data_IF_638779210240
#
_entry.id   IF_638779210240
#
_cell.length_a   1.000
_cell.length_b   1.000
_cell.length_c   1.000
_cell.angle_alpha   90.00
_cell.angle_beta   90.00
_cell.angle_gamma   90.00
#
_symmetry.space_group_name_H-M   'P 1'
#
loop_
_entity.id
_entity.type
_entity.pdbx_description
1 polymer ?
#
# COMPACT_ATOMS: atom_id res chain seq x y z
N UNK A 1 -2.94 -16.91 14.93
CA UNK A 1 -1.12 -17.42 15.40
C UNK A 1 -0.28 -17.27 14.12
N UNK A 2 -1.50 -17.24 13.24
CA UNK A 2 -0.32 -16.96 11.68
C UNK A 2 -0.30 -15.09 11.33
N UNK A 3 1.08 -15.21 10.44
CA UNK A 3 0.94 -14.11 10.02
C UNK A 3 0.70 -14.62 8.57
N UNK A 4 0.21 -13.49 7.64
CA UNK A 4 -0.14 -13.24 5.97
C UNK A 4 0.61 -12.02 5.13
N UNK A 5 1.01 -11.73 4.52
CA UNK A 5 1.46 -10.88 3.96
C UNK A 5 0.69 -11.05 2.51
N UNK A 6 -0.38 -10.31 2.06
CA UNK A 6 -1.09 -10.06 0.96
C UNK A 6 -0.92 -8.76 0.29
N UNK A 7 -0.57 -8.71 -1.06
CA UNK A 7 -0.93 -7.16 -2.09
C UNK A 7 -1.55 -7.42 -2.88
N UNK A 8 -1.98 -6.27 -3.36
CA UNK A 8 -2.44 -5.75 -4.62
C UNK A 8 -1.47 -4.94 -5.97
N UNK A 9 -1.40 -5.59 -6.59
CA UNK A 9 -0.16 -4.51 -7.21
C UNK A 9 -0.35 -4.20 -8.78
N UNK A 10 -0.05 -2.75 -9.37
CA UNK A 10 -0.45 -2.54 -10.88
C UNK A 10 1.10 -2.58 -11.87
N UNK A 11 2.19 -2.28 -11.07
CA UNK A 11 3.22 -2.09 -11.79
C UNK A 11 4.43 -2.87 -10.81
N UNK A 12 4.44 -2.99 -9.77
CA UNK A 12 5.33 -4.27 -9.01
C UNK A 12 5.57 -3.30 -8.12
N UNK A 13 5.53 -2.33 -7.74
CA UNK A 13 5.85 -0.96 -6.53
C UNK A 13 5.28 -1.89 -5.38
N UNK A 14 3.90 -2.42 -5.25
CA UNK A 14 3.56 -2.79 -3.80
C UNK A 14 3.52 -4.09 -3.63
N UNK A 15 4.68 -4.83 -4.76
CA UNK A 15 4.88 -6.01 -4.69
C UNK A 15 6.18 -5.66 -3.83
N UNK A 16 7.26 -5.46 -4.46
CA UNK A 16 8.55 -5.15 -3.77
C UNK A 16 8.69 -4.60 -2.50
N UNK A 17 7.23 -4.10 -2.18
CA UNK A 17 7.60 -3.81 -0.31
C UNK A 17 7.12 -4.47 0.18
N UNK A 18 5.86 -5.30 -0.42
CA UNK A 18 5.82 -6.87 0.22
C UNK A 18 7.11 -7.55 -0.02
N UNK A 19 7.51 -8.22 -0.77
CA UNK A 19 8.91 -8.49 -0.44
C UNK A 19 10.24 -8.14 0.53
N UNK A 20 10.23 -6.66 0.59
CA UNK A 20 11.05 -6.50 1.86
C UNK A 20 10.79 -6.63 3.18
N UNK A 21 9.08 -6.63 3.53
CA UNK A 21 8.55 -6.54 4.93
C UNK A 21 8.39 -8.51 4.80
N UNK A 22 8.16 -8.89 3.90
CA UNK A 22 8.24 -10.53 3.70
C UNK A 22 9.68 -10.80 4.34
N UNK A 23 10.92 -10.48 3.81
CA UNK A 23 12.40 -10.46 4.61
C UNK A 23 12.41 -10.18 6.30
N UNK A 24 12.06 -9.85 6.68
CA UNK A 24 12.37 -9.30 7.84
C UNK A 24 10.95 -10.35 8.67
N UNK A 25 9.80 -11.12 8.23
CA UNK A 25 9.18 -11.98 8.42
C UNK A 25 9.72 -13.38 9.47
N UNK A 26 8.87 -13.80 10.40
CA UNK A 26 9.40 -15.30 10.67
C UNK A 26 9.03 -16.36 9.15
N UNK A 27 10.09 -17.31 9.44
CA UNK A 27 10.18 -17.83 8.62
C UNK A 27 8.96 -18.40 8.05
N UNK A 28 8.76 -19.08 6.80
CA UNK A 28 7.51 -19.70 6.62
C UNK A 28 6.17 -18.73 6.27
N UNK A 29 6.69 -17.27 6.68
CA UNK A 29 4.95 -16.74 6.68
C UNK A 29 5.21 -16.37 4.75
N UNK A 30 3.61 -16.33 4.60
CA UNK A 30 3.52 -16.27 2.86
C UNK A 30 3.03 -15.12 2.98
N UNK A 31 3.59 -14.72 1.50
CA UNK A 31 4.01 -13.32 0.94
C UNK A 31 2.95 -13.69 -0.62
N UNK A 32 2.18 -13.41 -0.86
CA UNK A 32 0.98 -13.56 -1.77
C UNK A 32 0.45 -12.39 -2.77
N UNK A 33 0.10 -12.73 -3.64
CA UNK A 33 -1.00 -11.15 -4.19
C UNK A 33 -2.16 -11.70 -3.85
N UNK A 34 -3.09 -10.92 -4.04
CA UNK A 34 -4.63 -10.80 -3.50
C UNK A 34 -5.29 -11.78 -4.25
N UNK A 35 -4.63 -12.16 -5.58
CA UNK A 35 -5.72 -13.13 -6.29
C UNK A 35 -5.37 -14.69 -6.16
N UNK A 36 -4.20 -14.83 -4.93
CA UNK A 36 -3.75 -15.85 -4.69
C UNK A 36 -3.87 -16.33 -2.99
N UNK A 37 -4.57 -14.90 -2.87
CA UNK A 37 -5.19 -15.49 -1.22
C UNK A 37 -5.57 -16.79 -1.07
N UNK A 38 -5.10 -17.77 0.33
CA UNK A 38 -5.70 -18.79 0.67
C UNK A 38 -7.21 -18.00 0.98
N UNK A 39 -7.93 -19.56 0.94
CA UNK A 39 -9.60 -19.25 0.83
C UNK A 39 -10.14 -18.78 2.27
N UNK A 40 -9.98 -19.20 3.29
CA UNK A 40 -9.55 -19.24 4.17
C UNK A 40 -8.69 -18.51 4.94
N UNK A 41 -8.83 -16.67 5.31
CA UNK A 41 -7.97 -15.79 5.81
C UNK A 41 -7.87 -15.61 7.13
N UNK A 42 -9.18 -16.90 7.97
CA UNK A 42 -9.61 -16.60 9.51
C UNK A 42 -8.61 -17.33 9.98
N UNK A 43 -7.88 -18.07 9.38
CA UNK A 43 -6.54 -19.03 9.58
C UNK A 43 -5.24 -18.12 10.44
N UNK A 44 -5.47 -16.78 10.10
CA UNK A 44 -4.27 -16.07 10.68
C UNK A 44 -4.79 -14.54 11.55
N UNK A 45 -3.97 -14.35 12.40
CA UNK A 45 -4.20 -13.09 13.36
C UNK A 45 -4.24 -12.36 12.95
N UNK A 46 -3.07 -12.18 12.29
CA UNK A 46 -2.51 -11.07 11.43
C UNK A 46 -2.38 -11.02 10.00
N UNK A 47 -3.09 -9.80 9.23
CA UNK A 47 -2.83 -9.74 7.66
C UNK A 47 -2.32 -8.54 7.43
N UNK A 48 -0.91 -8.35 6.65
CA UNK A 48 -0.36 -7.24 5.96
C UNK A 48 -1.12 -7.24 4.97
N UNK A 49 -1.77 -6.12 4.56
CA UNK A 49 -1.92 -5.98 3.41
C UNK A 49 -1.82 -4.67 2.57
N UNK A 50 -0.93 -5.06 1.45
CA UNK A 50 -0.48 -3.84 0.38
C UNK A 50 -1.45 -3.59 -0.55
N UNK A 51 -1.76 -2.16 -0.72
CA UNK A 51 -2.03 -2.21 -2.17
C UNK A 51 -1.79 -0.68 -2.98
N UNK A 52 -1.86 -0.09 -4.12
CA UNK A 52 -1.41 1.03 -4.39
C UNK A 52 -2.79 1.67 -4.45
N UNK A 53 -2.07 3.33 -4.20
CA UNK A 53 -3.62 4.15 -4.64
C UNK A 53 -4.34 4.75 -5.24
N UNK A 54 -5.50 4.45 -5.12
CA UNK A 54 -5.93 5.05 -6.76
C UNK A 54 -7.24 5.65 -6.21
N UNK A 55 -7.78 7.09 -7.20
CA UNK A 55 -8.55 8.02 -6.45
C UNK A 55 -8.67 8.33 -5.07
N UNK A 56 -7.17 8.13 -4.41
CA UNK A 56 -7.61 8.43 -2.96
C UNK A 56 -7.49 7.81 -1.72
N UNK A 57 -7.67 6.10 -2.59
CA UNK A 57 -7.94 5.15 -1.50
C UNK A 57 -7.20 3.85 -1.99
N UNK A 58 -7.70 2.64 -1.44
CA UNK A 58 -7.05 1.32 -1.62
C UNK A 58 -7.56 1.07 -3.21
N UNK A 59 -6.66 0.78 -4.22
CA UNK A 59 -7.30 0.12 -5.50
C UNK A 59 -8.11 -0.95 -5.25
N UNK A 60 -9.34 -0.79 -6.47
CA UNK A 60 -10.66 -1.95 -6.52
C UNK A 60 -9.96 -3.12 -5.63
N UNK A 61 -9.50 -4.21 -6.28
CA UNK A 61 -9.09 -4.73 -5.91
C UNK A 61 -8.78 -5.32 -4.35
N UNK A 62 -8.18 -4.73 -3.55
CA UNK A 62 -7.63 -4.69 -2.75
C UNK A 62 -9.06 -4.29 -1.67
N UNK A 63 -9.66 -3.20 -2.32
CA UNK A 63 -10.79 -2.34 -1.37
C UNK A 63 -12.14 -3.56 -1.43
N UNK A 64 -12.10 -4.53 -2.08
CA UNK A 64 -13.19 -5.85 -1.89
C UNK A 64 -12.51 -6.73 -1.32
N UNK A 65 -11.32 -6.79 -0.84
CA UNK A 65 -10.84 -7.69 0.09
C UNK A 65 -10.85 -7.07 1.52
N UNK A 66 -10.78 -5.74 1.36
CA UNK A 66 -10.79 -5.05 2.99
C UNK A 66 -12.00 -5.17 3.43
N UNK A 67 -13.26 -5.16 2.63
CA UNK A 67 -14.28 -4.91 3.16
C UNK A 67 -14.95 -6.56 3.38
N UNK A 68 -14.12 -7.24 3.53
CA UNK A 68 -14.20 -8.95 4.00
C UNK A 68 -12.99 -9.37 5.30
N UNK A 69 -12.08 -8.40 5.10
CA UNK A 69 -11.23 -8.94 6.48
C UNK A 69 -12.05 -8.83 7.62
N UNK A 70 -11.94 -10.08 8.77
CA UNK A 70 -12.55 -9.95 9.93
C UNK A 70 -11.54 -10.39 11.06
N UNK A 71 -10.29 -10.18 10.56
CA UNK A 71 -8.65 -10.84 11.39
C UNK A 71 -8.78 -9.95 12.34
N UNK A 72 -8.13 -10.32 13.47
CA UNK A 72 -7.94 -9.95 14.87
C UNK A 72 -7.05 -8.76 14.61
N UNK A 73 -5.78 -8.73 14.06
CA UNK A 73 -5.19 -7.26 13.34
C UNK A 73 -4.87 -7.11 11.66
N UNK A 74 -5.24 -5.95 11.39
CA UNK A 74 -4.82 -5.78 9.94
C UNK A 74 -3.44 -4.64 10.17
N UNK A 75 -2.90 -4.58 8.66
CA UNK A 75 -2.09 -4.02 8.46
C UNK A 75 -2.03 -3.08 7.40
N UNK A 76 -1.50 -1.88 6.93
CA UNK A 76 -1.90 -1.55 5.41
C UNK A 76 -0.77 -1.07 5.44
N UNK A 77 -0.21 -1.61 3.97
CA UNK A 77 1.14 -0.67 3.32
C UNK A 77 0.74 -0.32 2.14
N UNK A 78 1.17 1.11 1.80
CA UNK A 78 0.32 0.95 0.50
C UNK A 78 1.25 2.16 -0.50
N UNK A 79 1.39 2.05 -1.66
CA UNK A 79 2.09 2.95 -2.58
C UNK A 79 1.60 3.61 -3.37
N UNK A 80 2.25 5.16 -3.53
CA UNK A 80 1.21 5.92 -3.93
C UNK A 80 2.14 7.06 -5.40
N UNK A 81 1.82 7.90 -6.34
CA UNK A 81 2.25 8.54 -6.87
C UNK A 81 2.93 10.10 -6.28
N UNK A 82 1.72 9.94 -5.42
CA UNK A 82 2.32 11.39 -3.94
C UNK A 82 3.10 10.88 -3.31
N UNK A 83 3.57 12.39 -2.92
CA UNK A 83 5.01 12.05 -1.78
C UNK A 83 4.39 11.30 -0.58
N UNK A 84 5.33 11.08 0.28
CA UNK A 84 4.77 9.92 1.53
C UNK A 84 4.35 10.35 2.51
N UNK A 85 4.44 11.74 2.65
CA UNK A 85 4.28 12.40 3.96
C UNK A 85 3.66 13.07 3.64
N UNK A 86 2.20 13.11 2.37
CA UNK A 86 1.38 14.50 2.38
C UNK A 86 0.20 13.58 2.92
N UNK A 87 -0.34 14.71 2.89
CA UNK A 87 -1.93 14.70 3.31
C UNK A 87 -2.91 13.94 2.64
N UNK A 88 -2.69 13.67 1.29
CA UNK A 88 -3.24 12.87 0.48
C UNK A 88 -2.98 11.12 0.57
N UNK A 89 -1.69 10.71 1.00
CA UNK A 89 -1.19 9.89 1.58
C UNK A 89 -1.89 8.99 2.63
N UNK A 90 -1.82 9.85 3.81
CA UNK A 90 -2.76 10.28 5.02
C UNK A 90 -4.03 9.48 4.94
N UNK A 91 -4.68 10.04 4.33
CA UNK A 91 -5.84 10.35 3.95
C UNK A 91 -6.45 9.20 2.85
N UNK A 92 -5.88 8.64 2.14
CA UNK A 92 -5.52 7.50 1.69
C UNK A 92 -5.94 5.93 2.81
N UNK A 93 -5.16 6.23 3.28
CA UNK A 93 -4.96 5.12 4.61
C UNK A 93 -6.32 5.15 4.91
N UNK A 94 -6.58 6.53 5.62
CA UNK A 94 -7.84 6.55 6.09
C UNK A 94 -9.36 6.22 5.48
N UNK A 95 -9.50 6.48 4.14
CA UNK A 95 -10.29 5.98 3.57
C UNK A 95 -10.57 4.56 3.32
N UNK A 96 -9.02 3.75 3.18
CA UNK A 96 -9.01 2.35 3.35
C UNK A 96 -9.62 1.68 4.69
N UNK A 97 -9.17 2.39 5.34
CA UNK A 97 -9.18 1.68 6.77
C UNK A 97 -11.08 1.41 6.95
N UNK A 98 -11.53 2.91 6.49
CA UNK A 98 -13.47 2.93 6.20
C UNK A 98 -14.36 1.89 5.66
N UNK A 99 -13.18 0.99 5.09
CA UNK A 99 -14.18 0.06 4.46
C UNK A 99 -14.04 -1.19 5.27
N UNK A 100 -13.16 -1.63 6.14
CA UNK A 100 -13.15 -2.97 7.32
C UNK A 100 -14.30 -2.68 7.86
N UNK A 101 -15.07 -3.76 7.92
CA UNK A 101 -16.12 -4.45 8.71
C UNK A 101 -15.73 -3.65 10.27
N UNK A 102 -14.11 -4.00 11.04
CA UNK A 102 -14.16 -3.11 12.25
C UNK A 102 -12.75 -2.75 11.98
N UNK A 103 -12.85 -1.35 12.06
CA UNK A 103 -11.78 -0.29 12.40
C UNK A 103 -11.06 -0.30 13.23
N UNK A 104 -11.31 -0.98 14.42
CA UNK A 104 -10.01 -1.13 15.57
C UNK A 104 -9.37 -2.43 15.54
N UNK A 105 -8.93 -3.35 14.35
CA UNK A 105 -8.94 -3.93 13.97
C UNK A 105 -7.45 -3.31 13.41
N UNK A 106 -7.51 -2.60 12.75
CA UNK A 106 -6.22 -1.53 12.11
C UNK A 106 -5.24 -1.64 13.25
N UNK A 107 -4.31 -2.07 13.31
CA UNK A 107 -3.07 -1.92 13.43
C UNK A 107 -2.03 -0.52 13.59
N UNK A 108 -1.82 -0.46 12.38
CA UNK A 108 -0.97 0.62 11.85
C UNK A 108 -1.17 1.16 10.45
N UNK A 109 -0.48 1.53 9.72
CA UNK A 109 0.05 2.11 8.47
C UNK A 109 1.33 2.13 7.63
N UNK A 110 1.83 2.00 6.54
CA UNK A 110 3.20 2.46 5.88
C UNK A 110 2.26 2.71 4.72
N UNK A 111 3.18 3.75 4.19
CA UNK A 111 3.36 4.47 2.83
C UNK A 111 4.66 4.56 2.25
N UNK A 112 4.94 4.44 1.21
CA UNK A 112 6.01 5.18 0.02
C UNK A 112 5.27 5.53 -1.06
N UNK A 113 6.28 6.70 -1.38
CA UNK A 113 6.06 6.63 -3.03
C UNK A 113 6.60 5.42 -4.09
N UNK A 114 5.98 5.34 -4.89
CA UNK A 114 6.13 4.45 -6.06
C UNK A 114 6.05 4.84 -7.79
N UNK A 115 6.85 5.06 -8.34
CA UNK A 115 6.36 5.23 -9.56
C UNK A 115 5.59 4.99 -10.53
N UNK A 116 4.92 6.62 -11.39
CA UNK A 116 3.67 6.27 -11.92
C UNK A 116 4.24 5.67 -13.27
N UNK A 117 3.02 4.90 -13.89
CA UNK A 117 3.50 4.36 -15.31
C UNK A 117 3.47 5.84 -16.12
N UNK A 118 4.17 5.87 -17.00
CA UNK A 118 4.39 6.76 -18.39
C UNK A 118 3.21 7.07 -18.88
N UNK A 119 2.58 5.96 -19.11
CA UNK A 119 1.47 5.63 -19.92
C UNK A 119 0.28 6.62 -19.47
N UNK A 120 -0.22 6.18 -18.00
CA UNK A 120 -0.82 6.38 -17.06
C UNK A 120 -0.88 8.45 -16.87
N UNK A 121 0.34 8.66 -17.13
CA UNK A 121 0.45 10.40 -17.25
C UNK A 121 0.33 11.09 -18.18
N UNK A 122 0.43 10.61 -19.36
CA UNK A 122 0.40 10.45 -20.70
C UNK A 122 -1.48 10.75 -20.91
N UNK A 123 -1.96 10.02 -20.23
CA UNK A 123 -3.14 9.85 -20.61
C UNK A 123 -4.21 10.67 -19.56
N UNK A 124 -3.64 11.28 -18.40
CA UNK A 124 -3.88 11.98 -17.54
C UNK A 124 -3.93 13.80 -18.40
N UNK A 125 -2.98 13.66 -18.55
CA UNK A 125 -2.40 14.70 -19.37
C UNK A 125 -3.25 15.32 -20.42
N UNK A 126 -3.99 14.31 -20.89
CA UNK A 126 -4.48 14.19 -22.33
C UNK A 126 -5.99 14.46 -21.76
N UNK A 127 -6.52 14.16 -20.83
CA UNK A 127 -7.75 13.77 -20.39
C UNK A 127 -7.50 15.22 -19.51
N UNK A 128 -6.91 16.20 -19.05
CA UNK A 128 -6.92 16.91 -18.40
C UNK A 128 -5.91 18.05 -18.44
N UNK A 129 -6.87 19.42 -18.96
CA UNK A 129 -6.39 20.79 -19.70
C UNK A 129 -5.11 21.30 -18.55
N UNK A 130 -4.13 21.82 -19.19
CA UNK A 130 -2.72 22.38 -18.48
C UNK A 130 -3.65 23.38 -17.50
N UNK A 131 -3.13 23.34 -16.30
CA UNK A 131 -3.80 24.52 -15.06
C UNK A 131 -5.17 23.88 -14.56
N UNK A 132 -5.43 23.05 -15.39
CA UNK A 132 -6.53 22.50 -14.13
C UNK A 132 -6.00 21.75 -12.90
N UNK A 133 -6.92 20.93 -12.06
CA UNK A 133 -6.36 20.37 -11.00
C UNK A 133 -5.71 19.20 -10.98
N UNK A 134 -5.76 18.20 -12.25
CA UNK A 134 -5.40 17.04 -12.84
C UNK A 134 -4.41 17.40 -14.46
N UNK A 135 -4.25 18.54 -14.66
CA UNK A 135 -3.36 18.72 -15.82
C UNK A 135 -1.89 18.57 -15.86
N UNK A 136 -1.09 19.04 -16.59
CA UNK A 136 0.13 19.29 -16.18
C UNK A 136 0.65 20.55 -15.93
N UNK A 137 1.49 20.70 -14.81
CA UNK A 137 2.46 22.04 -14.33
C UNK A 137 3.37 21.37 -13.85
N UNK A 138 4.53 22.68 -13.79
CA UNK A 138 5.80 22.45 -12.99
C UNK A 138 5.91 21.11 -11.45
N UNK A 139 4.32 21.31 -10.99
CA UNK A 139 4.69 21.23 -9.37
C UNK A 139 4.40 19.41 -9.76
N UNK A 140 3.45 18.97 -10.71
CA UNK A 140 3.24 17.95 -11.03
C UNK A 140 4.45 17.02 -11.87
N UNK A 141 4.91 17.53 -12.83
CA UNK A 141 6.23 17.36 -13.48
C UNK A 141 7.00 16.62 -12.60
N UNK A 142 7.83 17.79 -11.23
CA UNK A 142 8.73 17.24 -10.65
C UNK A 142 7.99 16.73 -9.47
N UNK A 143 6.47 16.50 -9.50
CA UNK A 143 6.07 15.28 -8.31
C UNK A 143 6.45 13.94 -8.88
N UNK A 144 6.25 13.68 -10.56
CA UNK A 144 6.33 12.70 -11.39
C UNK A 144 7.80 12.31 -11.66
N UNK A 145 9.00 13.20 -11.80
CA UNK A 145 10.12 12.76 -11.82
C UNK A 145 11.02 12.70 -10.56
N UNK A 146 10.62 13.12 -9.35
CA UNK A 146 10.20 12.24 -7.73
C UNK A 146 10.09 10.90 -7.78
N UNK A 147 9.13 10.86 -7.81
CA UNK A 147 9.01 9.25 -7.87
C UNK A 147 9.30 8.15 -8.93
N UNK A 148 10.00 8.41 -10.01
CA UNK A 148 10.26 8.10 -10.77
C UNK A 148 11.79 6.59 -10.18
N UNK A 149 12.07 7.28 -8.69
CA UNK A 149 13.66 6.34 -8.30
C UNK A 149 12.78 5.53 -7.00
N UNK A 150 11.36 5.63 -6.88
CA UNK A 150 10.72 5.25 -5.57
C UNK A 150 9.74 4.10 -5.92
N UNK A 151 9.78 2.83 -5.46
CA UNK A 151 10.66 2.69 -4.00
C UNK A 151 11.78 2.42 -4.26
N UNK A 152 12.49 3.08 -3.29
CA UNK A 152 14.15 3.04 -3.44
C UNK A 152 14.99 2.01 -2.38
N UNK A 153 15.97 2.15 -1.84
CA UNK A 153 16.69 1.60 -0.85
C UNK A 153 15.96 1.79 0.55
N UNK A 154 16.00 3.34 0.48
CA UNK A 154 15.18 3.81 1.74
C UNK A 154 13.93 3.35 2.16
N UNK A 155 12.98 3.63 1.21
CA UNK A 155 11.99 3.27 1.32
C UNK A 155 11.97 1.33 1.83
N UNK A 156 12.76 0.31 1.23
CA UNK A 156 12.81 -1.10 1.64
C UNK A 156 13.30 -0.77 2.89
N UNK A 157 14.09 -0.45 3.14
CA UNK A 157 14.43 0.05 4.86
C UNK A 157 13.44 0.69 5.45
N UNK A 158 12.78 1.47 5.22
CA UNK A 158 11.81 1.52 6.16
C UNK A 158 10.64 0.72 6.39
N UNK A 159 10.31 0.28 5.04
CA UNK A 159 9.14 -0.69 5.31
C UNK A 159 9.75 -2.18 6.04
N UNK A 160 10.71 -2.47 6.19
CA UNK A 160 11.57 -3.64 6.95
C UNK A 160 11.08 -3.22 8.33
N UNK A 161 11.80 -1.93 9.06
CA UNK A 161 11.10 -1.28 10.50
C UNK A 161 9.89 -1.15 10.59
N UNK A 162 9.67 -1.17 10.08
CA UNK A 162 7.84 -1.06 10.03
C UNK A 162 7.33 -2.29 10.39
N UNK A 163 7.75 -3.26 9.63
CA UNK A 163 7.12 -4.25 9.65
C UNK A 163 8.11 -4.97 11.24
N UNK A 164 8.95 -4.83 11.67
CA UNK A 164 9.53 -5.22 13.01
C UNK A 164 9.34 -4.56 13.85
N UNK A 165 8.79 -3.24 14.02
CA UNK A 165 7.71 -2.66 14.54
C UNK A 165 6.54 -2.78 15.54
N UNK A 166 6.22 -3.18 14.28
CA UNK A 166 4.52 -3.80 13.76
C UNK A 166 4.39 -5.26 14.92
N UNK A 167 5.38 -6.15 14.12
CA UNK A 167 5.19 -7.31 14.74
C UNK A 167 6.10 -7.42 16.56
N UNK A 168 6.63 -6.14 17.19
CA UNK A 168 7.04 -5.81 18.45
C UNK A 168 5.93 -5.78 19.16
N UNK A 169 5.11 -4.55 18.50
CA UNK A 169 3.84 -4.17 18.85
C UNK A 169 2.51 -5.31 19.46
N UNK A 170 2.77 -6.39 18.86
CA UNK A 170 1.85 -7.27 18.78
C UNK A 170 2.36 -8.72 19.36
N UNK A 171 3.43 -8.60 20.14
CA UNK A 171 3.96 -9.63 21.21
C UNK A 171 4.00 -8.85 21.84
N UNK A 172 4.02 -7.69 22.25
CA UNK A 172 3.57 -6.86 23.64
C UNK A 172 2.23 -6.98 24.16
#
# INVERSE_FOLDING_TARGET
MGTIILYSYLTGNTKSVAEAMASVMPEGTPCVPVKEAPANLGDYDTVFLGFWVDRGTANKEAAKLIETLTNKHIVFFATLGMYADSDHARESIEKASALLPNKESLVDGFVCQGKIDPKVIEMMYKMFPPGSAHGQSPERDALHKAAETHPDEQDFANAKEFAKSVLAKLQG
#
